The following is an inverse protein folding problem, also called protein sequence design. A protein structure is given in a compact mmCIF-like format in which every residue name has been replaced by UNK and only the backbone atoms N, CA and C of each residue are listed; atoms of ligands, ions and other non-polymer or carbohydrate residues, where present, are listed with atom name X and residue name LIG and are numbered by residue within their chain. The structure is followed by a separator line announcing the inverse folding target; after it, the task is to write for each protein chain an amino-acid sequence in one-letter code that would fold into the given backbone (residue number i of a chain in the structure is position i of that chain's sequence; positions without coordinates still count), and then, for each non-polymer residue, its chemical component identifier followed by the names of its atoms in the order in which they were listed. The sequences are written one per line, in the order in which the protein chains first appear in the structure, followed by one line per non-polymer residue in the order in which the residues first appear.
data_IF_240879414513
#
_entry.id   IF_240879414513
#
_cell.length_a   1.000
_cell.length_b   1.000
_cell.length_c   1.000
_cell.angle_alpha   90.00
_cell.angle_beta   90.00
_cell.angle_gamma   90.00
#
_symmetry.space_group_name_H-M   'P 1'
#
loop_
_entity.id
_entity.type
_entity.pdbx_description
1 polymer ?
#
# COMPACT_ATOMS: atom_id res chain seq x y z
N UNK A 1 -31.89 -55.69 -22.54
CA UNK A 1 -32.70 -54.70 -21.71
C UNK A 1 -31.59 -53.16 -21.27
N UNK A 2 -32.02 -52.15 -22.47
CA UNK A 2 -33.49 -51.35 -23.09
C UNK A 2 -33.48 -50.99 -21.63
N UNK A 3 -33.06 -49.65 -21.85
CA UNK A 3 -34.15 -48.07 -22.47
C UNK A 3 -32.99 -46.91 -22.20
N UNK A 4 -32.90 -46.23 -22.94
CA UNK A 4 -32.58 -44.57 -23.18
C UNK A 4 -33.22 -44.05 -22.31
N UNK A 5 -33.21 -42.40 -22.23
CA UNK A 5 -33.40 -41.09 -22.80
C UNK A 5 -32.39 -40.12 -22.27
N UNK A 6 -31.93 -39.33 -22.89
CA UNK A 6 -31.66 -38.13 -22.86
C UNK A 6 -32.69 -36.91 -22.94
N UNK A 7 -32.49 -36.16 -22.15
CA UNK A 7 -33.74 -34.93 -22.03
C UNK A 7 -32.76 -33.31 -21.98
N UNK A 8 -32.78 -32.97 -23.78
CA UNK A 8 -32.28 -31.73 -24.37
C UNK A 8 -33.80 -30.78 -23.91
N UNK A 9 -33.55 -29.77 -23.28
CA UNK A 9 -34.38 -28.85 -22.84
C UNK A 9 -34.00 -27.58 -24.36
N UNK A 10 -34.84 -27.53 -25.49
CA UNK A 10 -34.69 -26.82 -26.09
C UNK A 10 -36.45 -25.91 -26.39
N UNK A 11 -36.09 -24.35 -25.32
CA UNK A 11 -37.15 -23.77 -25.33
C UNK A 11 -37.28 -22.95 -26.39
N UNK A 12 -38.21 -23.17 -27.45
CA UNK A 12 -38.66 -22.70 -28.38
C UNK A 12 -40.05 -22.13 -28.69
N UNK A 13 -40.74 -20.82 -28.74
CA UNK A 13 -41.93 -20.22 -28.81
C UNK A 13 -41.33 -18.77 -28.29
N UNK A 14 -41.77 -17.88 -29.45
CA UNK A 14 -42.72 -17.38 -30.48
C UNK A 14 -44.07 -17.32 -30.39
N UNK A 15 -44.29 -15.83 -30.09
CA UNK A 15 -45.63 -15.17 -29.27
C UNK A 15 -45.28 -14.26 -30.22
N UNK A 16 -45.74 -13.58 -31.46
CA UNK A 16 -45.81 -12.28 -32.84
C UNK A 16 -46.89 -11.75 -31.20
N UNK A 17 -46.73 -10.14 -31.47
CA UNK A 17 -47.74 -9.39 -31.23
C UNK A 17 -47.50 -8.49 -32.05
N UNK A 18 -48.38 -8.30 -33.06
CA UNK A 18 -47.98 -7.06 -34.13
C UNK A 18 -49.59 -5.43 -34.07
N UNK A 19 -49.37 -4.55 -34.30
CA UNK A 19 -50.40 -3.65 -34.12
C UNK A 19 -49.30 -2.77 -33.55
N UNK A 20 -49.22 -1.39 -33.80
CA UNK A 20 -49.47 -0.24 -34.53
C UNK A 20 -48.81 0.77 -35.85
N UNK A 21 -49.23 0.50 -36.58
CA UNK A 21 -48.41 1.81 -37.46
C UNK A 21 -49.12 3.04 -37.57
N UNK A 22 -48.61 4.47 -36.62
CA UNK A 22 -48.94 5.23 -36.67
C UNK A 22 -48.48 5.88 -37.89
N UNK A 23 -48.79 6.68 -39.28
CA UNK A 23 -48.48 7.17 -40.18
C UNK A 23 -48.05 8.75 -39.57
N UNK A 24 -47.46 9.21 -38.89
CA UNK A 24 -47.10 10.53 -38.95
C UNK A 24 -46.25 11.38 -40.56
N UNK A 25 -47.18 11.51 -41.63
CA UNK A 25 -46.22 12.35 -42.70
C UNK A 25 -46.38 13.92 -41.63
N UNK A 26 -44.87 13.76 -41.89
CA UNK A 26 -44.47 15.58 -41.32
C UNK A 26 -43.08 15.45 -41.65
N UNK A 27 -42.53 16.07 -42.71
CA UNK A 27 -41.33 16.17 -43.05
C UNK A 27 -40.02 16.71 -42.33
N UNK A 28 -39.35 16.37 -41.99
CA UNK A 28 -37.81 16.77 -41.99
C UNK A 28 -37.07 15.34 -42.48
N UNK A 29 -36.40 16.55 -43.83
CA UNK A 29 -35.17 15.23 -44.45
C UNK A 29 -34.27 14.87 -43.19
N UNK A 30 -33.99 14.23 -41.98
CA UNK A 30 -33.08 13.83 -41.44
C UNK A 30 -32.32 12.49 -42.34
N UNK A 31 -31.16 12.74 -43.11
CA UNK A 31 -30.29 11.79 -43.16
C UNK A 31 -29.97 10.70 -41.43
N UNK A 32 -30.86 9.80 -42.31
CA UNK A 32 -30.38 8.37 -41.22
C UNK A 32 -28.51 8.26 -41.07
N UNK A 33 -28.32 8.59 -39.66
CA UNK A 33 -27.17 7.96 -39.58
C UNK A 33 -27.29 6.95 -39.77
N UNK A 34 -26.09 6.72 -40.39
CA UNK A 34 -25.49 4.82 -40.72
C UNK A 34 -25.47 3.78 -39.86
N UNK A 35 -25.63 2.71 -39.73
CA UNK A 35 -25.72 2.23 -38.52
C UNK A 35 -24.48 1.33 -38.01
N UNK A 36 -23.53 2.36 -37.21
CA UNK A 36 -22.32 2.77 -36.58
C UNK A 36 -22.18 1.32 -36.04
N UNK A 37 -21.43 0.41 -36.54
CA UNK A 37 -20.71 -0.72 -35.70
C UNK A 37 -20.77 -0.39 -33.75
N UNK A 38 -21.28 -1.50 -33.18
CA UNK A 38 -21.13 -1.39 -32.07
C UNK A 38 -19.81 -1.04 -31.48
N UNK A 39 -19.53 -0.04 -31.21
CA UNK A 39 -18.75 0.73 -30.22
C UNK A 39 -18.30 0.25 -29.05
N UNK A 40 -17.33 -0.95 -29.59
CA UNK A 40 -16.52 -1.69 -28.33
C UNK A 40 -15.91 -0.54 -27.29
N UNK A 41 -16.87 -0.23 -26.44
CA UNK A 41 -15.71 0.63 -25.10
C UNK A 41 -15.33 0.39 -24.41
N UNK A 42 -13.61 -0.10 -24.82
CA UNK A 42 -12.71 -0.30 -24.27
C UNK A 42 -12.80 0.54 -22.92
N UNK A 43 -12.46 -0.79 -22.50
CA UNK A 43 -12.91 -0.75 -20.31
C UNK A 43 -11.48 -0.07 -20.30
N UNK A 44 -12.30 1.25 -20.11
CA UNK A 44 -11.09 2.25 -19.66
C UNK A 44 -10.07 1.66 -18.57
N UNK A 45 -8.96 1.37 -18.12
CA UNK A 45 -8.05 0.89 -17.61
C UNK A 45 -7.92 2.37 -16.22
N UNK A 46 -8.61 1.50 -15.22
CA UNK A 46 -8.68 2.53 -13.84
C UNK A 46 -7.62 3.20 -13.42
N UNK A 47 -7.46 3.99 -12.88
CA UNK A 47 -6.58 5.51 -13.27
C UNK A 47 -5.77 4.91 -11.67
N UNK A 48 -4.49 4.67 -12.05
CA UNK A 48 -3.31 4.49 -11.47
C UNK A 48 -3.54 4.71 -9.49
N UNK A 49 -4.08 6.15 -9.34
CA UNK A 49 -4.48 6.35 -7.90
C UNK A 49 -5.21 5.97 -7.17
N UNK A 50 -6.64 5.68 -7.94
CA UNK A 50 -7.43 4.78 -7.58
C UNK A 50 -6.88 3.36 -6.98
N UNK A 51 -6.08 2.62 -7.58
CA UNK A 51 -5.58 1.10 -7.59
C UNK A 51 -4.83 1.58 -6.00
N UNK A 52 -4.04 2.47 -6.14
CA UNK A 52 -3.30 2.46 -5.37
C UNK A 52 -3.77 2.84 -3.83
N UNK A 53 -4.90 3.80 -3.76
CA UNK A 53 -5.85 4.13 -2.79
C UNK A 53 -7.04 2.68 -2.48
N UNK A 54 -7.47 2.04 -3.38
CA UNK A 54 -8.09 0.68 -3.35
C UNK A 54 -7.03 -0.88 -2.69
N UNK A 55 -5.66 -0.72 -3.22
CA UNK A 55 -4.82 -1.28 -2.11
C UNK A 55 -4.48 -1.13 -0.67
N UNK A 56 -4.28 0.67 -0.38
CA UNK A 56 -4.11 1.16 1.11
C UNK A 56 -5.22 0.48 1.47
N UNK A 57 -6.51 0.71 1.16
CA UNK A 57 -7.93 0.57 1.91
C UNK A 57 -7.74 -0.73 2.34
N UNK A 58 -7.77 -1.79 1.57
CA UNK A 58 -7.63 -3.35 1.35
C UNK A 58 -6.90 -3.81 2.11
N UNK A 59 -5.39 -2.84 2.63
CA UNK A 59 -4.40 -3.14 3.88
C UNK A 59 -4.88 -2.56 5.02
N UNK A 60 -5.67 -1.61 5.09
CA UNK A 60 -6.30 -0.80 6.47
C UNK A 60 -7.14 -2.06 6.64
N UNK A 61 -8.40 -2.78 5.85
CA UNK A 61 -9.37 -3.45 6.38
C UNK A 61 -9.04 -5.04 6.83
N UNK A 62 -7.39 -5.33 6.30
CA UNK A 62 -6.99 -6.91 7.12
C UNK A 62 -6.18 -7.17 8.54
N UNK A 63 -6.44 -8.44 8.69
CA UNK A 63 -5.51 -8.19 10.06
C UNK A 63 -3.96 -8.33 10.13
N UNK A 64 -3.47 -8.17 10.90
CA UNK A 64 -2.29 -7.75 10.99
C UNK A 64 -1.42 -9.63 10.02
N UNK A 65 -2.06 -10.52 10.42
CA UNK A 65 -1.19 -11.34 9.52
C UNK A 65 -1.62 -11.67 8.70
N UNK A 66 -2.28 -11.20 7.82
CA UNK A 66 -2.60 -10.80 6.45
C UNK A 66 -1.99 -10.06 5.27
N UNK A 67 -1.44 -8.58 6.23
CA UNK A 67 -0.86 -7.10 5.88
C UNK A 67 0.80 -8.11 5.82
N UNK A 68 1.10 -9.51 6.58
CA UNK A 68 2.38 -9.75 6.47
C UNK A 68 2.41 -10.71 5.33
N UNK A 69 0.94 -11.52 5.28
CA UNK A 69 1.11 -12.18 3.51
C UNK A 69 1.45 -10.85 2.49
N UNK A 70 0.70 -9.78 2.85
CA UNK A 70 0.21 -8.81 1.69
C UNK A 70 2.38 -8.13 1.41
N UNK A 71 3.03 -8.57 2.41
CA UNK A 71 4.24 -8.12 1.73
C UNK A 71 5.02 -8.92 1.13
N UNK A 72 4.72 -10.37 1.88
CA UNK A 72 5.27 -11.52 1.13
C UNK A 72 4.86 -11.16 -0.39
N UNK A 73 3.90 -11.36 -0.32
CA UNK A 73 3.36 -11.81 -2.22
C UNK A 73 3.83 -10.30 -2.57
N UNK A 74 3.88 -8.88 -2.29
CA UNK A 74 4.16 -7.82 -3.03
C UNK A 74 5.76 -7.99 -3.45
N UNK A 75 6.51 -8.49 -2.54
CA UNK A 75 7.65 -8.97 -2.73
C UNK A 75 8.52 -9.82 -3.93
N UNK A 76 7.22 -10.93 -3.64
CA UNK A 76 7.34 -12.08 -4.78
C UNK A 76 6.52 -11.18 -6.34
N UNK A 77 6.06 -10.32 -6.50
CA UNK A 77 5.63 -9.60 -7.46
C UNK A 77 6.41 -9.02 -8.02
N UNK A 78 7.37 -8.50 -6.84
CA UNK A 78 8.55 -7.43 -7.34
C UNK A 78 9.75 -8.40 -7.98
N UNK A 79 10.01 -9.47 -7.33
CA UNK A 79 10.94 -10.42 -8.38
C UNK A 79 10.43 -11.37 -9.37
N UNK A 80 9.03 -10.97 -9.47
CA UNK A 80 8.72 -11.58 -11.05
C UNK A 80 9.17 -10.59 -11.86
N UNK A 81 8.22 -9.48 -11.94
CA UNK A 81 8.02 -8.00 -12.56
C UNK A 81 8.28 -7.18 -12.11
N UNK A 82 9.67 -6.77 -11.85
CA UNK A 82 9.58 -5.59 -11.24
C UNK A 82 9.65 -4.22 -12.31
N UNK A 83 9.02 -3.61 -11.43
CA UNK A 83 8.27 -2.04 -12.36
C UNK A 83 7.00 -1.53 -10.93
N UNK A 84 7.17 -0.37 -12.10
CA UNK A 84 6.55 1.33 -11.48
C UNK A 84 5.28 0.62 -10.47
N UNK A 85 4.26 -0.22 -11.16
CA UNK A 85 2.90 -0.55 -9.97
C UNK A 85 4.08 -1.70 -8.81
N UNK A 86 4.25 -2.60 -9.19
CA UNK A 86 4.94 -3.74 -8.44
C UNK A 86 5.75 -3.10 -7.29
N UNK A 87 6.91 -1.68 -7.18
CA UNK A 87 7.13 -1.17 -6.33
C UNK A 87 6.14 -0.62 -5.53
N UNK A 88 5.33 0.19 -5.69
CA UNK A 88 4.03 1.11 -5.63
C UNK A 88 3.49 -0.23 -4.45
N UNK A 89 3.10 -1.09 -4.62
CA UNK A 89 2.20 -1.96 -3.80
C UNK A 89 3.45 -2.38 -2.87
N UNK A 90 4.49 -2.70 -3.01
CA UNK A 90 5.53 -3.25 -2.11
C UNK A 90 5.59 -2.09 -0.72
N UNK A 91 5.53 -0.80 -1.47
CA UNK A 91 6.07 0.33 -0.61
C UNK A 91 4.68 0.12 0.50
N UNK A 92 3.48 0.65 -0.28
CA UNK A 92 2.14 0.70 0.50
C UNK A 92 2.07 -0.69 1.54
N UNK A 93 2.14 -1.98 1.03
CA UNK A 93 2.58 -2.79 2.11
C UNK A 93 3.10 -2.95 3.32
N UNK A 94 4.65 -2.26 3.24
CA UNK A 94 5.44 -2.08 4.49
C UNK A 94 5.51 -1.33 5.17
N UNK A 95 4.88 -0.34 4.62
CA UNK A 95 4.44 1.05 5.61
C UNK A 95 3.10 0.85 6.10
N UNK A 96 2.14 -0.42 5.48
CA UNK A 96 1.15 -0.19 6.38
C UNK A 96 0.91 -0.97 7.95
N UNK A 97 0.53 -0.18 8.96
CA UNK A 97 0.89 -0.02 10.32
C UNK A 97 0.49 -1.33 11.31
N UNK A 98 0.98 -1.21 12.28
CA UNK A 98 0.65 -2.19 12.82
C UNK A 98 0.64 -3.90 12.45
N UNK A 99 1.52 -4.22 11.96
CA UNK A 99 2.19 -5.16 11.09
C UNK A 99 3.97 -5.49 12.26
N UNK A 100 4.15 -6.59 12.48
CA UNK A 100 5.74 -6.93 12.68
C UNK A 100 6.73 -6.53 11.50
N UNK A 101 6.48 -6.78 10.34
CA UNK A 101 7.31 -6.20 8.97
C UNK A 101 7.30 -4.96 8.97
N UNK A 102 6.88 -4.24 9.65
CA UNK A 102 7.17 -2.60 9.67
C UNK A 102 8.20 -1.73 9.09
N UNK A 103 8.60 -1.64 8.65
CA UNK A 103 9.93 -0.86 7.30
C UNK A 103 9.81 0.02 7.15
N UNK A 104 9.75 1.22 7.54
CA UNK A 104 9.02 2.70 6.89
C UNK A 104 9.96 3.21 6.04
N UNK A 105 11.59 2.81 6.10
CA UNK A 105 12.70 3.31 5.67
C UNK A 105 12.94 2.14 4.21
N UNK A 106 12.83 0.77 4.23
CA UNK A 106 12.47 -0.05 3.32
C UNK A 106 11.17 0.80 1.78
N UNK A 107 9.94 1.10 2.95
CA UNK A 107 8.66 1.60 2.16
C UNK A 107 9.08 3.07 1.44
N UNK A 108 9.68 3.90 2.46
CA UNK A 108 10.16 5.44 1.38
C UNK A 108 10.87 4.84 0.26
N UNK A 109 12.10 3.75 0.12
CA UNK A 109 13.03 3.00 -0.85
C UNK A 109 12.12 2.64 -1.65
N UNK A 110 11.43 2.00 -1.86
CA UNK A 110 10.17 1.59 -2.92
C UNK A 110 9.17 2.42 -3.17
N UNK A 111 8.75 3.48 -3.01
CA UNK A 111 8.23 4.49 -3.11
C UNK A 111 9.36 5.63 -4.31
N UNK A 112 10.38 5.87 -3.52
CA UNK A 112 11.39 6.22 -4.67
C UNK A 112 10.96 5.86 -5.77
N UNK A 113 11.89 4.23 -6.27
CA UNK A 113 11.50 3.40 -7.40
C UNK A 113 10.37 3.43 -7.94
N UNK A 114 9.43 3.33 -7.27
CA UNK A 114 8.20 3.28 -8.28
C UNK A 114 7.79 4.18 -9.44
N UNK A 115 8.15 6.24 -8.31
CA UNK A 115 8.41 7.21 -9.19
C UNK A 115 9.22 7.10 -10.01
N UNK A 116 10.31 6.14 -10.40
CA UNK A 116 11.25 6.43 -10.96
C UNK A 116 11.23 5.14 -12.16
N UNK A 117 10.73 4.53 -11.97
CA UNK A 117 11.09 3.12 -12.92
C UNK A 117 9.99 3.71 -14.32
N UNK A 118 10.21 2.84 -15.21
CA UNK A 118 9.83 2.82 -16.65
C UNK A 118 9.20 1.62 -16.96
N UNK A 119 8.43 1.78 -17.36
CA UNK A 119 6.94 2.71 -17.93
C UNK A 119 6.76 3.41 -16.65
N UNK A 120 6.73 5.09 -16.58
CA UNK A 120 6.11 5.31 -15.45
C UNK A 120 4.70 5.69 -16.19
N UNK A 121 3.16 5.20 -15.45
CA UNK A 121 2.01 5.04 -15.27
C UNK A 121 1.64 6.26 -14.84
N UNK A 122 2.02 7.07 -13.71
CA UNK A 122 1.24 7.36 -13.26
C UNK A 122 0.82 8.69 -13.21
N UNK A 123 -0.26 8.71 -12.79
CA UNK A 123 -0.67 10.08 -12.65
C UNK A 123 -0.47 11.19 -12.15
N UNK A 124 -0.82 12.76 -12.15
CA UNK A 124 -0.02 13.72 -11.09
C UNK A 124 -0.34 13.01 -9.81
N UNK A 125 -2.03 12.59 -9.55
CA UNK A 125 -2.12 12.86 -7.62
C UNK A 125 -1.50 11.37 -7.52
N UNK A 126 -1.20 10.22 -8.05
CA UNK A 126 -0.27 9.16 -7.95
C UNK A 126 1.21 9.64 -7.57
N UNK A 127 1.85 10.57 -8.42
CA UNK A 127 2.86 10.82 -8.35
C UNK A 127 3.21 11.95 -6.53
N UNK A 128 2.36 12.52 -6.48
CA UNK A 128 2.36 13.30 -5.12
C UNK A 128 1.61 12.20 -4.04
N UNK A 129 1.24 11.40 -3.83
CA UNK A 129 0.72 10.72 -3.06
C UNK A 129 1.96 9.80 -3.12
N UNK A 130 2.72 9.56 -3.68
CA UNK A 130 3.88 8.39 -3.23
C UNK A 130 4.83 9.14 -2.73
N UNK A 131 5.02 10.62 -3.05
CA UNK A 131 6.39 11.61 -2.82
C UNK A 131 6.28 11.69 -1.96
N UNK A 132 4.97 12.47 -1.17
CA UNK A 132 4.35 12.50 0.45
C UNK A 132 4.99 11.30 1.08
N UNK A 133 3.74 10.39 0.78
CA UNK A 133 4.29 8.93 1.64
C UNK A 133 5.93 8.97 1.82
N UNK A 134 6.71 8.91 0.60
CA UNK A 134 8.60 9.04 0.70
C UNK A 134 9.08 9.72 1.51
N UNK A 135 7.88 10.93 1.52
CA UNK A 135 9.09 12.34 2.35
C UNK A 135 8.25 11.70 4.11
N UNK A 136 7.55 11.51 3.83
CA UNK A 136 7.01 10.95 5.62
C UNK A 136 7.87 10.04 6.35
N UNK A 137 7.82 9.01 5.47
CA UNK A 137 8.38 7.91 6.36
C UNK A 137 9.67 8.14 6.02
N UNK A 138 10.52 9.07 5.43
CA UNK A 138 12.00 9.15 5.53
C UNK A 138 11.98 10.04 7.34
N UNK A 139 10.70 11.33 7.43
CA UNK A 139 10.68 11.90 8.35
C UNK A 139 10.71 10.96 9.67
N UNK A 140 10.26 10.26 9.60
CA UNK A 140 9.73 9.49 10.70
C UNK A 140 10.59 8.46 11.33
N UNK A 141 11.43 8.04 10.51
CA UNK A 141 12.65 6.98 10.99
C UNK A 141 13.75 8.35 11.52
N UNK A 142 14.28 9.15 10.87
CA UNK A 142 15.01 10.33 11.51
C UNK A 142 14.58 10.76 13.14
N UNK A 143 13.53 11.05 13.15
CA UNK A 143 13.16 11.35 14.49
C UNK A 143 13.14 10.01 15.62
N UNK A 144 12.98 8.54 15.13
CA UNK A 144 13.20 7.33 15.80
C UNK A 144 14.74 7.40 16.47
N UNK A 145 15.61 7.56 15.38
CA UNK A 145 17.08 7.54 14.98
C UNK A 145 17.30 8.85 16.07
N UNK A 146 17.36 9.77 16.16
CA UNK A 146 17.37 11.29 17.21
C UNK A 146 16.55 10.71 18.59
N UNK A 147 15.75 10.17 18.68
CA UNK A 147 15.35 9.86 19.94
C UNK A 147 16.41 8.67 20.92
N UNK A 148 16.49 7.39 19.91
CA UNK A 148 17.68 6.40 20.41
C UNK A 148 18.96 7.00 20.40
N UNK A 149 19.57 7.65 19.89
CA UNK A 149 20.86 8.51 19.72
C UNK A 149 20.66 9.21 20.90
N UNK A 150 19.68 10.25 21.40
CA UNK A 150 19.69 10.75 22.66
C UNK A 150 19.46 10.07 24.03
N UNK A 151 18.68 8.40 24.11
CA UNK A 151 18.39 7.73 25.17
C UNK A 151 20.13 7.24 25.56
N UNK A 152 20.65 6.45 24.51
CA UNK A 152 22.32 6.15 24.66
C UNK A 152 23.13 6.94 25.54
N UNK A 153 22.65 8.66 25.11
CA UNK A 153 23.81 9.65 25.29
C UNK A 153 23.24 9.45 26.86
N UNK A 154 22.07 9.44 27.12
CA UNK A 154 21.69 9.97 28.58
C UNK A 154 21.98 8.57 29.35
N UNK A 155 21.48 7.69 29.02
CA UNK A 155 22.58 6.04 29.75
C UNK A 155 23.74 6.37 29.81
N UNK A 156 24.43 6.92 28.91
CA UNK A 156 26.33 7.19 29.16
C UNK A 156 26.53 7.92 30.41
N UNK A 157 25.58 8.79 30.22
CA UNK A 157 25.68 10.16 31.26
C UNK A 157 25.22 9.63 32.62
N UNK A 158 23.94 8.58 32.69
CA UNK A 158 23.52 7.88 34.07
C UNK A 158 24.86 7.06 34.45
N UNK A 159 25.53 6.46 33.71
CA UNK A 159 26.94 5.37 34.42
C UNK A 159 27.94 6.44 34.63
N UNK A 160 28.52 7.34 33.74
CA UNK A 160 29.36 8.08 34.33
C UNK A 160 29.07 8.42 36.12
N UNK A 161 27.95 9.32 35.74
CA UNK A 161 27.37 9.96 37.57
C UNK A 161 27.42 8.79 38.27
N UNK A 162 26.97 7.31 38.45
CA UNK A 162 26.73 6.79 39.11
C UNK A 162 28.53 6.19 39.37
N UNK A 163 29.41 5.78 38.47
CA UNK A 163 30.62 5.89 38.83
C UNK A 163 31.32 7.07 39.79
N UNK A 164 31.37 8.25 39.32
CA UNK A 164 31.54 9.16 40.06
C UNK A 164 30.90 8.95 41.56
N UNK A 165 29.66 9.27 42.11
CA UNK A 165 29.23 8.74 43.18
C UNK A 165 30.28 7.35 44.11
N UNK A 166 30.45 6.51 43.51
CA UNK A 166 30.68 5.75 44.06
C UNK A 166 32.23 5.55 44.60
N UNK A 167 33.21 6.79 43.29
CA UNK A 167 34.78 7.39 43.70
C UNK A 167 34.16 8.15 44.85
N UNK A 168 33.32 8.92 44.97
CA UNK A 168 33.29 9.80 46.36
C UNK A 168 32.76 8.65 47.46
N UNK A 169 32.32 7.67 47.43
CA UNK A 169 31.77 6.96 48.49
C UNK A 169 32.86 6.57 49.06
N UNK A 170 33.69 5.82 48.30
CA UNK A 170 35.23 5.25 48.36
C UNK A 170 35.89 6.05 49.11
N UNK A 171 36.38 7.51 48.87
CA UNK A 171 37.36 8.38 49.35
C UNK A 171 36.32 8.62 50.61
N UNK A 172 35.36 9.09 51.17
CA UNK A 172 34.41 8.97 52.07
C UNK A 172 34.95 7.52 53.36
N UNK A 173 34.74 6.67 52.77
CA UNK A 173 34.77 5.43 53.49
C UNK A 173 36.78 5.41 53.86
N UNK A 174 37.49 5.73 52.73
CA UNK A 174 39.14 5.66 53.37
C UNK A 174 39.36 7.04 54.23
N UNK A 175 38.59 7.77 54.23
CA UNK A 175 38.43 9.10 55.15
C UNK A 175 38.68 8.49 56.47
N UNK A 176 37.01 7.95 56.72
CA UNK A 176 36.82 7.94 57.99
C UNK A 176 37.47 6.51 58.19
N UNK A 177 37.87 5.21 57.98
CA UNK A 177 39.24 4.42 58.09
C UNK A 177 40.54 4.93 58.41
N UNK A 178 41.17 6.40 58.24
CA UNK A 178 42.45 6.69 58.48
C UNK A 178 41.69 7.95 59.77
N UNK A 179 40.45 8.48 59.80
CA UNK A 179 40.69 9.48 60.55
C UNK A 179 40.18 8.98 62.50
N UNK A 180 40.31 7.51 62.49
CA UNK A 180 40.19 6.54 63.35
C UNK A 180 41.58 5.72 63.99
N UNK A 181 42.69 6.38 63.33
CA UNK A 181 43.63 5.97 64.09
C UNK A 181 43.99 6.82 65.58
N UNK A 182 43.87 6.00 66.37
CA UNK A 182 44.12 6.21 67.89
C UNK A 182 45.81 7.00 68.04
#
# INVERSE_FOLDING_TARGET
MSRTDSVSITVIGNTALALVIVAGLGGCAHLAPAPQPPVQTATARPAPTLDLLRYARRLSDTTPAGRETAVDDARQQVRKAPGATTYAHLALALAAPHQRLYTPDEAARYARLALNAAPNPWDDNARQYLGDMARWLTLATQHTDADADRIRTLESQLGEARTKLEALSDIEQRIDDNGDSP
#
